data_IF_529828421578
#
_entry.id   IF_529828421578
#
_cell.length_a   1.000
_cell.length_b   1.000
_cell.length_c   1.000
_cell.angle_alpha   90.00
_cell.angle_beta   90.00
_cell.angle_gamma   90.00
#
_symmetry.space_group_name_H-M   'P 1'
#
loop_
_entity.id
_entity.type
_entity.pdbx_description
1 polymer ?
#
# COMPACT_ATOMS: atom_id res chain seq x y z
N UNK A 1 -11.88 7.16 -27.31
CA UNK A 1 -12.69 7.09 -26.77
C UNK A 1 -12.07 7.21 -25.25
N UNK A 2 -11.91 8.16 -24.57
CA UNK A 2 -10.50 8.51 -23.47
C UNK A 2 -11.42 7.27 -22.25
N UNK A 3 -10.47 6.67 -21.76
CA UNK A 3 -10.18 5.73 -21.17
C UNK A 3 -10.35 6.43 -19.63
N UNK A 4 -11.66 6.48 -19.02
CA UNK A 4 -11.61 7.22 -17.44
C UNK A 4 -11.36 6.40 -16.35
N UNK A 5 -10.48 6.32 -15.74
CA UNK A 5 -10.61 4.90 -14.38
C UNK A 5 -11.26 5.07 -13.49
N UNK A 6 -12.04 4.62 -12.80
CA UNK A 6 -12.73 5.00 -11.77
C UNK A 6 -12.35 4.31 -10.49
N UNK A 7 -11.73 3.62 -10.39
CA UNK A 7 -11.48 2.38 -9.23
C UNK A 7 -9.73 2.80 -9.70
N UNK A 8 -8.87 2.81 -8.53
CA UNK A 8 -7.65 3.05 -8.97
C UNK A 8 -6.76 2.28 -7.85
N UNK A 9 -6.11 1.02 -7.97
CA UNK A 9 -5.52 0.58 -6.90
C UNK A 9 -3.99 0.67 -6.94
N UNK A 10 -3.41 0.94 -5.83
CA UNK A 10 -1.85 0.90 -5.67
C UNK A 10 -1.31 0.54 -4.46
N UNK A 11 -0.10 -0.43 -5.28
CA UNK A 11 0.49 -0.90 -4.37
C UNK A 11 1.90 -0.26 -3.92
N UNK A 12 1.73 -0.40 -2.59
CA UNK A 12 2.76 0.66 -1.47
C UNK A 12 3.02 -0.44 -0.46
N UNK A 13 4.87 -0.41 -1.13
CA UNK A 13 6.00 -1.14 -0.53
C UNK A 13 6.76 -0.39 0.68
N UNK A 14 6.55 0.77 0.30
CA UNK A 14 8.02 1.71 1.01
C UNK A 14 8.64 1.65 0.20
N UNK A 15 8.99 1.56 -0.56
CA UNK A 15 10.16 1.76 -2.31
C UNK A 15 9.59 3.21 -3.07
N UNK A 16 10.63 3.69 -3.21
CA UNK A 16 10.72 5.42 -4.24
C UNK A 16 9.62 5.09 -5.55
N UNK A 17 9.81 4.02 -5.89
CA UNK A 17 8.73 3.52 -7.20
C UNK A 17 7.50 3.37 -6.24
N UNK A 18 7.29 2.79 -5.75
CA UNK A 18 5.49 2.90 -5.20
C UNK A 18 5.23 4.64 -4.74
N UNK A 19 6.04 5.34 -4.41
CA UNK A 19 5.77 6.28 -4.10
C UNK A 19 5.86 7.33 -5.42
N UNK A 20 6.50 6.86 -6.16
CA UNK A 20 5.98 8.08 -7.76
C UNK A 20 4.73 7.52 -8.31
N UNK A 21 4.06 6.01 -8.06
CA UNK A 21 3.13 5.34 -8.51
C UNK A 21 1.76 5.98 -7.76
N UNK A 22 2.13 6.23 -6.65
CA UNK A 22 1.45 6.88 -5.62
C UNK A 22 1.01 8.21 -6.07
N UNK A 23 1.99 9.24 -6.16
CA UNK A 23 1.77 10.46 -6.17
C UNK A 23 1.30 10.55 -7.90
N UNK A 24 1.31 9.72 -9.16
CA UNK A 24 0.80 9.57 -10.07
C UNK A 24 -0.74 9.58 -9.98
N UNK A 25 -1.23 8.27 -9.17
CA UNK A 25 -2.54 7.93 -8.90
C UNK A 25 -3.24 8.77 -8.48
N UNK A 26 -2.94 9.65 -7.59
CA UNK A 26 -3.40 10.87 -6.63
C UNK A 26 -4.05 11.78 -8.30
N UNK A 27 -3.35 12.27 -9.01
CA UNK A 27 -3.31 13.19 -10.16
C UNK A 27 -4.80 12.33 -11.15
N UNK A 28 -4.48 11.49 -11.16
CA UNK A 28 -5.40 10.65 -12.24
C UNK A 28 -6.78 10.60 -11.23
N UNK A 29 -6.99 9.80 -10.16
CA UNK A 29 -7.77 10.27 -8.95
C UNK A 29 -8.70 11.31 -9.17
N UNK A 30 -7.99 12.12 -8.61
CA UNK A 30 -8.51 14.01 -8.64
C UNK A 30 -9.12 14.21 -9.70
N UNK A 31 -8.23 13.61 -11.28
CA UNK A 31 -8.68 14.33 -12.23
C UNK A 31 -9.64 13.47 -12.90
N UNK A 32 -9.92 12.59 -12.22
CA UNK A 32 -11.13 11.27 -12.86
C UNK A 32 -12.39 10.98 -12.02
N UNK A 33 -12.14 12.35 -10.99
CA UNK A 33 -12.95 12.07 -9.43
C UNK A 33 -13.42 10.45 -9.37
N UNK A 34 -12.24 9.40 -9.15
CA UNK A 34 -12.16 8.31 -8.79
C UNK A 34 -12.06 7.92 -8.08
N UNK A 35 -12.34 6.70 -7.63
CA UNK A 35 -11.97 6.08 -5.74
C UNK A 35 -10.48 5.47 -6.20
N UNK A 36 -9.67 6.05 -5.20
CA UNK A 36 -8.38 5.53 -4.50
C UNK A 36 -8.39 4.58 -4.08
N UNK A 37 -7.48 3.21 -4.19
CA UNK A 37 -7.61 2.29 -2.96
C UNK A 37 -6.33 1.99 -2.40
N UNK A 38 -5.15 2.07 -1.75
CA UNK A 38 -4.51 1.66 -1.21
C UNK A 38 -4.28 0.46 -0.66
N UNK A 39 -3.13 -0.06 -0.93
CA UNK A 39 -3.08 -1.93 -0.80
C UNK A 39 -0.97 -1.65 -0.10
N UNK A 40 -0.84 -2.42 0.92
CA UNK A 40 0.15 -3.40 1.49
C UNK A 40 0.00 -4.64 1.07
N UNK A 41 1.35 -5.54 0.53
CA UNK A 41 1.05 -7.55 0.40
C UNK A 41 2.28 -7.45 2.06
N UNK A 42 1.97 -8.02 2.86
CA UNK A 42 2.94 -9.10 3.63
C UNK A 42 3.31 -10.09 3.16
N UNK A 43 4.25 -10.46 2.77
CA UNK A 43 5.08 -11.83 2.24
C UNK A 43 5.24 -13.42 3.60
N UNK A 44 3.96 -13.49 4.06
CA UNK A 44 4.53 -14.50 5.06
C UNK A 44 5.38 -15.39 5.42
N UNK A 45 5.41 -16.38 3.66
CA UNK A 45 6.22 -17.18 3.60
C UNK A 45 7.51 -16.89 3.40
N UNK A 46 8.37 -15.43 3.55
CA UNK A 46 9.75 -15.10 4.01
C UNK A 46 9.64 -15.59 5.52
N UNK A 47 8.92 -15.64 6.30
CA UNK A 47 8.94 -15.89 7.63
C UNK A 47 8.95 -17.24 8.27
N UNK A 48 8.95 -18.31 7.00
CA UNK A 48 8.19 -19.62 7.02
C UNK A 48 9.63 -20.44 7.32
N UNK A 49 10.86 -19.80 8.11
CA UNK A 49 12.00 -20.72 8.23
C UNK A 49 11.57 -22.12 9.50
N UNK A 50 12.39 -22.78 9.41
CA UNK A 50 11.61 -23.96 10.39
C UNK A 50 11.87 -23.99 11.86
N UNK A 51 11.50 -22.95 12.37
CA UNK A 51 11.17 -22.79 13.73
C UNK A 51 9.97 -22.75 14.14
N UNK A 52 8.99 -23.13 14.30
CA UNK A 52 7.29 -23.31 14.34
C UNK A 52 7.50 -22.47 15.75
N UNK A 53 6.52 -21.60 16.25
CA UNK A 53 6.14 -20.86 16.95
C UNK A 53 7.21 -19.61 17.84
N UNK A 54 7.97 -19.15 16.70
CA UNK A 54 8.96 -17.67 17.78
C UNK A 54 8.08 -16.58 16.31
N UNK A 55 7.38 -16.58 15.74
CA UNK A 55 6.84 -15.42 14.71
C UNK A 55 5.53 -14.62 15.24
N UNK A 56 4.83 -14.46 15.58
CA UNK A 56 3.67 -14.19 16.27
C UNK A 56 4.14 -12.35 16.35
N UNK A 57 5.48 -11.92 16.63
CA UNK A 57 5.55 -10.75 17.12
C UNK A 57 6.27 -9.99 15.60
N UNK A 58 6.75 -11.00 14.94
CA UNK A 58 7.68 -10.76 13.65
C UNK A 58 6.30 -10.56 12.65
N UNK A 59 4.88 -11.37 12.36
CA UNK A 59 4.01 -10.97 12.14
C UNK A 59 3.31 -9.68 12.32
N UNK A 60 3.02 -9.43 13.88
CA UNK A 60 2.42 -8.22 14.26
C UNK A 60 3.53 -7.19 14.05
N UNK A 61 4.87 -7.13 14.15
CA UNK A 61 5.02 -5.91 13.60
C UNK A 61 5.12 -5.61 12.29
N UNK A 62 5.46 -6.44 11.09
CA UNK A 62 4.98 -6.00 9.81
C UNK A 62 3.63 -5.62 9.98
N UNK A 63 2.32 -5.98 10.11
CA UNK A 63 1.25 -5.47 10.12
C UNK A 63 0.78 -3.95 11.19
N UNK A 64 1.64 -3.86 12.18
CA UNK A 64 1.79 -2.63 12.64
C UNK A 64 2.77 -1.42 11.99
N UNK A 65 3.83 -2.24 10.79
CA UNK A 65 4.41 -1.05 9.63
C UNK A 65 3.51 -1.16 8.51
N UNK A 66 2.91 -1.74 8.37
CA UNK A 66 2.28 -1.65 7.17
C UNK A 66 0.66 -1.02 7.32
N UNK A 67 0.14 -0.51 8.81
CA UNK A 67 -0.56 -0.11 8.91
C UNK A 67 -0.25 1.28 9.25
N UNK A 68 0.58 1.62 9.54
CA UNK A 68 1.55 3.67 9.42
C UNK A 68 1.91 3.52 8.40
N UNK A 69 2.54 2.58 7.47
CA UNK A 69 3.12 3.36 6.31
C UNK A 69 1.90 3.63 5.05
N UNK A 70 0.71 2.57 5.43
CA UNK A 70 -1.01 2.96 4.76
C UNK A 70 -1.53 4.36 5.46
N UNK A 71 -0.98 4.39 6.61
CA UNK A 71 -2.02 5.63 6.91
C UNK A 71 -1.32 7.18 6.93
N UNK A 72 0.22 7.08 6.72
CA UNK A 72 1.16 8.34 6.43
C UNK A 72 0.22 8.26 4.61
N UNK A 73 0.54 7.49 3.74
CA UNK A 73 -0.13 7.44 2.39
C UNK A 73 -1.41 8.33 2.37
N UNK A 74 -2.41 7.67 3.34
CA UNK A 74 -3.68 7.71 3.29
C UNK A 74 -3.92 9.69 3.80
N UNK A 75 -3.36 9.95 4.52
CA UNK A 75 -3.03 11.30 5.34
C UNK A 75 -2.81 12.32 4.09
N UNK A 76 -1.48 12.09 3.21
CA UNK A 76 -1.15 13.00 2.31
C UNK A 76 -1.79 12.68 1.17
N UNK A 77 -2.67 11.89 0.75
CA UNK A 77 -4.18 11.55 -0.52
C UNK A 77 -4.87 12.15 -0.32
N UNK A 78 -5.15 12.66 1.25
CA UNK A 78 -6.35 13.82 1.45
C UNK A 78 -5.80 15.09 1.79
N UNK A 79 -4.44 15.64 2.17
CA UNK A 79 -4.00 16.81 1.78
C UNK A 79 -3.70 17.42 0.17
#
# INVERSE_FOLDING_TARGET
MTMTYKTIVVAIDGSKEAEWAFKKAIQIAKRNNAKLILSHVIDLRSFAAPFELYDSTAVKRSEEYAKELLNGYQQQALD
#
